data_IF_849970297482
#
_entry.id   IF_849970297482
#
_cell.length_a   1.000
_cell.length_b   1.000
_cell.length_c   1.000
_cell.angle_alpha   90.00
_cell.angle_beta   90.00
_cell.angle_gamma   90.00
#
_symmetry.space_group_name_H-M   'P 1'
#
loop_
_entity.id
_entity.type
_entity.pdbx_description
1 polymer ?
#
# COMPACT_ATOMS: atom_id res chain seq x y z
N UNK A 1 -23.74 3.76 4.80
CA UNK A 1 -22.38 4.15 3.70
C UNK A 1 -20.85 3.75 4.29
N UNK A 2 -20.63 2.82 3.50
CA UNK A 2 -18.96 2.49 4.35
C UNK A 2 -18.54 3.76 4.45
N UNK A 3 -17.11 3.77 5.59
CA UNK A 3 -16.35 5.02 5.50
C UNK A 3 -15.08 4.47 5.16
N UNK A 4 -14.54 5.63 4.09
CA UNK A 4 -13.05 5.00 3.88
C UNK A 4 -12.31 6.15 3.83
N UNK A 5 -11.41 5.53 4.79
CA UNK A 5 -10.06 6.35 5.59
C UNK A 5 -8.82 5.91 4.96
N UNK A 6 -8.07 7.22 5.08
CA UNK A 6 -6.42 6.29 4.77
C UNK A 6 -5.79 5.69 5.66
N UNK A 7 -5.21 4.73 5.25
CA UNK A 7 -4.61 3.72 6.31
C UNK A 7 -3.16 3.32 6.40
N UNK A 8 -2.19 4.31 6.47
CA UNK A 8 -0.65 3.76 6.03
C UNK A 8 -0.82 4.84 4.88
N UNK A 9 -0.53 3.75 3.97
CA UNK A 9 0.05 4.14 2.34
C UNK A 9 -1.22 3.43 1.85
N UNK A 10 -1.89 2.63 2.46
CA UNK A 10 -2.92 2.15 1.55
C UNK A 10 -4.41 3.03 2.29
N UNK A 11 -5.89 2.46 1.93
CA UNK A 11 -7.11 2.37 2.22
C UNK A 11 -7.89 1.41 3.21
N UNK A 12 -8.31 2.04 4.15
CA UNK A 12 -9.39 1.13 5.03
C UNK A 12 -10.99 1.37 4.88
N UNK A 13 -11.91 0.12 4.15
CA UNK A 13 -12.93 0.74 3.80
C UNK A 13 -13.88 -0.50 5.20
N UNK A 14 -14.51 0.32 5.67
CA UNK A 14 -14.89 0.30 6.88
C UNK A 14 -16.67 0.24 6.85
N UNK A 15 -17.43 -0.96 6.93
CA UNK A 15 -18.79 -1.22 7.63
C UNK A 15 -19.25 -1.37 9.06
N UNK A 16 -20.32 -1.51 8.89
CA UNK A 16 -20.22 -1.70 10.56
C UNK A 16 -20.05 -2.55 11.37
N UNK A 17 -19.74 -4.07 10.17
CA UNK A 17 -19.37 -5.24 11.29
C UNK A 17 -17.88 -5.20 10.97
N UNK A 18 -17.31 -5.13 9.52
CA UNK A 18 -15.94 -5.47 9.15
C UNK A 18 -14.82 -3.58 8.70
N UNK A 19 -14.69 -4.15 8.15
CA UNK A 19 -13.41 -3.34 7.67
C UNK A 19 -12.41 -3.85 7.07
N UNK A 20 -12.09 -4.11 6.05
CA UNK A 20 -11.19 -4.33 4.86
C UNK A 20 -10.27 -2.79 4.53
N UNK A 21 -9.03 -3.73 4.89
CA UNK A 21 -7.78 -2.91 4.42
C UNK A 21 -6.83 -3.55 3.43
N UNK A 22 -6.56 -2.90 2.92
CA UNK A 22 -5.92 -2.25 1.24
C UNK A 22 -4.55 -1.88 1.43
N UNK A 23 -3.71 -2.74 1.58
CA UNK A 23 -2.43 -2.15 1.30
C UNK A 23 -1.36 -1.91 0.47
N UNK A 24 -0.75 -0.93 -0.59
CA UNK A 24 0.54 -1.74 -1.15
C UNK A 24 1.78 -2.39 -0.79
N UNK A 25 1.86 -4.05 -1.70
CA UNK A 25 2.73 -4.58 -1.21
C UNK A 25 4.10 -4.03 -2.14
N UNK A 26 4.71 -2.98 -1.68
CA UNK A 26 6.10 -2.58 -2.56
C UNK A 26 7.24 -3.25 -1.91
N UNK A 27 7.95 -3.56 -0.99
CA UNK A 27 8.84 -4.17 -0.47
C UNK A 27 8.76 -5.78 -0.70
N UNK A 28 9.30 -6.03 -1.97
CA UNK A 28 9.48 -7.14 -2.54
C UNK A 28 11.03 -8.07 -1.61
N UNK A 29 10.76 -8.15 -0.41
CA UNK A 29 12.05 -8.12 0.68
C UNK A 29 12.27 -10.06 0.35
N UNK A 30 10.85 -10.52 -0.19
CA UNK A 30 11.03 -12.45 -0.03
C UNK A 30 11.03 -12.40 -1.52
N UNK A 31 12.05 -13.39 -2.04
CA UNK A 31 11.82 -13.67 -3.31
C UNK A 31 10.79 -14.92 -4.18
N UNK A 32 10.37 -15.03 -2.77
CA UNK A 32 8.70 -16.26 -2.54
C UNK A 32 7.66 -15.66 -3.39
N UNK A 33 7.54 -14.65 -2.92
CA UNK A 33 6.28 -13.30 -3.29
C UNK A 33 6.20 -12.40 -3.96
N UNK A 34 6.94 -12.76 -5.46
CA UNK A 34 7.66 -11.38 -6.15
C UNK A 34 6.92 -11.28 -7.34
N UNK A 35 5.08 -11.13 -7.04
CA UNK A 35 4.24 -10.41 -8.01
C UNK A 35 3.41 -10.12 -7.29
N UNK A 36 2.84 -9.82 -5.94
CA UNK A 36 2.19 -9.38 -5.13
C UNK A 36 1.81 -8.03 -5.15
N UNK A 37 1.21 -7.13 -5.37
CA UNK A 37 0.76 -6.07 -5.16
C UNK A 37 0.52 -5.18 -4.22
N UNK A 38 -0.45 -5.74 -3.47
CA UNK A 38 -1.40 -5.85 -2.67
C UNK A 38 -1.37 -6.97 -1.42
N UNK A 39 -1.63 -5.91 -0.15
CA UNK A 39 -1.69 -7.09 1.32
C UNK A 39 -3.25 -6.55 1.74
N UNK A 40 -3.89 -7.56 1.91
CA UNK A 40 -5.09 -7.51 1.99
C UNK A 40 -5.50 -7.75 3.51
N UNK A 41 -6.22 -6.94 4.60
CA UNK A 41 -6.71 -7.91 5.63
C UNK A 41 -7.71 -7.39 5.97
N UNK A 42 -8.59 -8.40 6.79
CA UNK A 42 -10.30 -7.89 7.69
C UNK A 42 -10.13 -7.76 9.02
N UNK A 43 -10.57 -6.78 9.34
CA UNK A 43 -10.15 -6.79 10.88
C UNK A 43 -12.45 -6.93 11.05
N UNK A 44 -12.74 -7.54 12.20
CA UNK A 44 -14.11 -7.43 12.78
C UNK A 44 -14.55 -6.37 13.95
N UNK A 45 -15.77 -6.51 14.52
CA UNK A 45 -15.75 -6.53 15.81
C UNK A 45 -17.05 -7.12 15.72
N UNK A 46 -17.15 -7.41 17.05
CA UNK A 46 -18.44 -8.53 17.50
C UNK A 46 -19.22 -8.00 19.27
N UNK A 47 -20.05 -7.83 19.20
CA UNK A 47 -20.50 -7.18 20.49
C UNK A 47 -20.15 -9.03 21.85
N UNK A 48 -19.96 -9.73 20.72
CA UNK A 48 -19.41 -11.14 21.79
C UNK A 48 -17.83 -10.87 22.31
N UNK A 49 -17.31 -9.80 21.87
CA UNK A 49 -15.69 -9.66 22.58
C UNK A 49 -15.29 -8.57 22.20
N UNK A 50 -16.67 -7.59 22.82
CA UNK A 50 -16.29 -5.70 23.13
C UNK A 50 -16.54 -5.12 21.43
N UNK A 51 -16.16 -3.81 21.43
CA UNK A 51 -16.84 -3.22 20.79
C UNK A 51 -14.76 -2.93 19.53
N UNK A 52 -14.32 -3.35 20.26
CA UNK A 52 -13.28 -3.13 19.37
C UNK A 52 -12.85 -4.08 18.19
N UNK A 53 -12.15 -3.45 16.99
CA UNK A 53 -11.76 -4.11 16.46
C UNK A 53 -10.48 -5.21 16.31
N UNK A 54 -10.50 -6.23 15.89
CA UNK A 54 -9.36 -7.35 16.00
C UNK A 54 -9.58 -7.76 14.60
N UNK A 55 -8.42 -8.35 13.96
CA UNK A 55 -8.16 -8.83 13.23
C UNK A 55 -8.62 -10.55 12.90
N UNK A 56 -9.10 -10.66 11.95
CA UNK A 56 -9.69 -11.59 11.84
C UNK A 56 -9.26 -12.54 10.69
N UNK A 57 -9.18 -11.77 9.67
CA UNK A 57 -8.29 -12.55 8.55
C UNK A 57 -6.68 -13.38 8.49
N UNK A 58 -6.90 -13.64 9.73
CA UNK A 58 -5.28 -14.59 10.67
C UNK A 58 -4.35 -13.35 11.00
N UNK A 59 -3.39 -14.23 11.70
CA UNK A 59 -2.15 -13.20 12.17
C UNK A 59 -1.20 -12.51 11.08
N UNK A 60 -1.53 -12.68 9.65
CA UNK A 60 -0.99 -12.94 8.58
C UNK A 60 -1.71 -11.43 7.27
N UNK A 61 -0.94 -10.63 7.38
CA UNK A 61 -1.28 -9.98 6.14
C UNK A 61 -1.92 -10.92 4.84
N UNK A 62 -2.68 -11.02 3.95
CA UNK A 62 -2.92 -11.68 2.67
C UNK A 62 -2.24 -11.06 1.53
N UNK A 63 -0.66 -11.89 0.77
CA UNK A 63 -0.11 -10.50 -0.45
C UNK A 63 -0.97 -11.51 -1.35
N UNK A 64 -1.64 -10.26 -2.47
CA UNK A 64 -2.62 -11.17 -3.18
C UNK A 64 -1.96 -9.99 -4.57
N UNK A 65 -2.21 -10.80 -6.03
CA UNK A 65 -2.30 -10.17 -7.17
C UNK A 65 -3.54 -9.26 -7.47
N UNK A 66 -3.59 -8.10 -8.05
CA UNK A 66 -5.22 -7.88 -8.43
C UNK A 66 -6.05 -9.15 -8.92
N UNK A 67 -5.86 -9.63 -9.66
CA UNK A 67 -6.71 -10.94 -10.10
C UNK A 67 -6.91 -11.71 -9.21
N UNK A 68 -6.21 -12.14 -8.17
CA UNK A 68 -6.45 -13.17 -6.98
C UNK A 68 -7.21 -12.21 -6.14
N UNK A 69 -7.68 -11.20 -6.15
CA UNK A 69 -9.00 -10.66 -5.39
C UNK A 69 -10.35 -10.16 -6.53
N UNK A 70 -11.28 -10.85 -6.37
CA UNK A 70 -12.51 -10.78 -6.20
C UNK A 70 -13.40 -10.36 -5.96
N UNK A 71 -14.53 -9.25 -6.57
CA UNK A 71 -15.92 -8.80 -5.56
C UNK A 71 -16.99 -9.11 -6.90
N UNK A 72 -17.34 -10.15 -6.06
CA UNK A 72 -18.78 -10.79 -6.91
C UNK A 72 -19.78 -10.66 -6.32
N UNK A 73 -21.04 -10.95 -7.16
CA UNK A 73 -22.41 -11.62 -5.98
C UNK A 73 -22.85 -12.74 -6.37
N UNK A 74 -23.43 -13.60 -5.18
CA UNK A 74 -23.71 -14.69 -4.71
C UNK A 74 -25.28 -14.80 -5.02
N UNK A 75 -26.15 -15.37 -5.81
CA UNK A 75 -27.17 -15.45 -6.16
C UNK A 75 -27.92 -13.76 -6.62
N UNK A 76 -27.28 -13.40 -6.51
CA UNK A 76 -27.48 -11.56 -7.11
C UNK A 76 -27.95 -11.05 -6.41
N UNK A 77 -27.90 -11.38 -4.78
CA UNK A 77 -28.21 -10.61 -3.60
C UNK A 77 -26.98 -9.90 -2.98
N UNK A 78 -25.92 -10.94 -2.47
CA UNK A 78 -24.50 -10.69 -1.85
C UNK A 78 -24.12 -10.25 -2.74
N UNK A 79 -23.33 -9.31 -2.25
CA UNK A 79 -21.85 -8.92 -2.39
C UNK A 79 -20.98 -10.01 -1.49
N UNK A 80 -19.52 -10.13 -2.36
CA UNK A 80 -18.83 -10.73 -1.37
C UNK A 80 -17.38 -10.83 -1.94
N UNK A 81 -16.65 -10.30 -1.38
CA UNK A 81 -15.24 -10.15 -1.38
C UNK A 81 -14.51 -11.46 -1.32
N UNK A 82 -13.58 -12.13 -2.27
CA UNK A 82 -12.65 -13.34 -2.29
C UNK A 82 -11.25 -12.57 -2.31
N UNK A 83 -10.46 -13.24 -1.44
CA UNK A 83 -8.64 -12.94 -1.42
C UNK A 83 -8.75 -14.45 -1.50
N UNK A 84 -8.12 -15.02 -2.82
CA UNK A 84 -7.50 -15.99 -2.96
C UNK A 84 -6.41 -16.38 -3.88
N UNK A 85 -4.81 -16.18 -3.24
CA UNK A 85 -3.58 -16.22 -4.09
C UNK A 85 -3.57 -18.16 -4.05
N UNK A 86 -3.63 -18.06 -5.22
CA UNK A 86 -2.02 -19.46 -5.23
C UNK A 86 -1.14 -19.62 -4.27
N UNK A 87 -1.12 -20.65 -3.54
CA UNK A 87 0.39 -20.54 -2.50
C UNK A 87 0.98 -21.82 -3.36
N UNK A 88 0.96 -22.10 -4.22
CA UNK A 88 1.48 -23.04 -4.69
C UNK A 88 1.97 -23.18 -6.21
N UNK A 89 3.25 -22.60 -6.89
CA UNK A 89 2.75 -22.10 -8.29
C UNK A 89 2.36 -23.52 -9.28
N UNK A 90 2.78 -24.37 -8.71
CA UNK A 90 2.39 -26.00 -9.95
C UNK A 90 1.05 -26.32 -9.37
N UNK A 91 0.05 -25.61 -8.03
CA UNK A 91 -0.86 -26.31 -8.01
C UNK A 91 -1.81 -25.33 -7.83
N UNK A 92 -2.02 -24.04 -8.85
CA UNK A 92 -2.59 -22.86 -9.15
C UNK A 92 -4.44 -22.93 -8.24
N UNK A 93 -4.78 -24.24 -8.69
CA UNK A 93 -6.20 -24.23 -8.06
C UNK A 93 -5.94 -24.36 -6.85
N UNK A 94 -5.28 -24.82 -6.03
CA UNK A 94 -5.25 -24.95 -4.96
C UNK A 94 -4.92 -23.44 -3.70
N UNK A 95 -6.25 -22.89 -3.57
CA UNK A 95 -5.95 -21.32 -3.24
C UNK A 95 -6.02 -21.11 -1.89
N UNK A 96 -5.38 -20.42 -0.85
CA UNK A 96 -5.99 -20.18 0.60
C UNK A 96 -6.19 -18.87 0.89
N UNK A 97 -7.17 -18.92 1.96
CA UNK A 97 -7.44 -16.94 2.43
C UNK A 97 -9.00 -16.91 2.59
N UNK A 98 -9.29 -15.89 2.35
CA UNK A 98 -10.52 -15.57 2.31
C UNK A 98 -12.00 -15.16 1.66
N UNK A 99 -13.18 -15.63 1.98
CA UNK A 99 -14.21 -14.98 1.56
C UNK A 99 -15.06 -14.33 2.74
N UNK A 100 -15.48 -12.90 1.79
CA UNK A 100 -16.33 -11.98 2.95
C UNK A 100 -17.63 -11.65 2.08
N UNK A 101 -18.94 -11.82 2.73
CA UNK A 101 -20.09 -11.38 2.60
C UNK A 101 -19.86 -9.58 3.07
N UNK A 102 -19.95 -9.18 1.72
CA UNK A 102 -19.84 -7.50 2.39
C UNK A 102 -21.01 -6.53 2.54
N UNK A 103 -20.75 -5.91 3.56
CA UNK A 103 -21.98 -4.98 4.04
C UNK A 103 -22.33 -4.27 3.09
N UNK A 104 -23.81 -3.51 2.69
CA UNK A 104 -23.95 -2.63 1.86
C UNK A 104 -23.43 -1.41 1.68
N UNK A 105 -22.98 -1.01 0.48
CA UNK A 105 -21.92 -0.05 -0.28
C UNK A 105 -20.97 -0.43 -0.21
N UNK A 106 -19.99 -1.64 0.86
CA UNK A 106 -18.40 -1.82 0.66
C UNK A 106 -17.96 -2.12 -1.01
N UNK A 107 -18.85 -2.65 -1.58
CA UNK A 107 -18.47 -3.57 -2.82
C UNK A 107 -17.64 -2.30 -3.61
N UNK A 108 -18.70 -0.68 -4.08
CA UNK A 108 -18.14 0.11 -4.69
C UNK A 108 -17.26 0.44 -4.40
N UNK A 109 -16.89 0.93 -2.88
CA UNK A 109 -15.80 1.82 -2.25
C UNK A 109 -14.60 0.33 -2.65
N UNK A 110 -15.02 -0.68 -1.73
CA UNK A 110 -13.74 -1.61 -2.39
C UNK A 110 -12.43 -1.62 -3.80
N UNK A 111 -13.53 -1.56 -4.49
CA UNK A 111 -13.78 -1.45 -6.21
C UNK A 111 -12.74 -0.65 -6.71
N UNK A 112 -13.49 0.95 -6.00
CA UNK A 112 -12.66 2.25 -6.65
C UNK A 112 -11.10 2.17 -5.81
N UNK A 113 -11.03 1.28 -4.55
CA UNK A 113 -9.90 1.51 -3.58
C UNK A 113 -8.83 0.57 -4.44
N UNK A 114 -9.48 -0.12 -4.93
CA UNK A 114 -8.22 -1.59 -5.50
C UNK A 114 -7.07 -1.27 -6.77
N UNK A 115 -7.35 -0.54 -7.54
CA UNK A 115 -6.77 0.03 -8.71
C UNK A 115 -5.75 1.06 -8.09
N UNK A 116 -5.92 2.20 -7.46
CA UNK A 116 -5.57 3.05 -6.43
C UNK A 116 -4.19 2.85 -5.93
N UNK A 117 -4.76 1.44 -4.60
CA UNK A 117 -3.75 0.97 -4.08
C UNK A 117 -2.97 0.42 -4.85
N UNK A 118 -3.28 -0.15 -6.02
CA UNK A 118 -1.86 -1.02 -6.46
C UNK A 118 -1.25 -0.48 -7.38
N UNK A 119 -1.89 1.08 -8.13
CA UNK A 119 -0.88 1.92 -8.50
C UNK A 119 0.02 2.66 -7.31
N UNK A 120 -0.21 2.50 -6.45
CA UNK A 120 0.95 3.20 -5.34
C UNK A 120 1.87 2.36 -5.20
N UNK A 121 1.74 0.61 -5.20
CA UNK A 121 2.74 -0.47 -4.89
C UNK A 121 3.47 -0.10 -6.24
N UNK A 122 2.87 0.04 -7.81
CA UNK A 122 3.56 -0.19 -9.11
C UNK A 122 4.53 1.29 -9.08
N UNK A 123 4.04 2.65 -8.49
CA UNK A 123 5.13 3.70 -8.70
C UNK A 123 6.03 3.56 -7.51
N UNK A 124 5.75 2.81 -6.41
CA UNK A 124 6.98 2.53 -5.07
C UNK A 124 8.28 1.82 -6.10
N UNK A 125 7.47 1.05 -6.67
CA UNK A 125 8.37 -0.32 -7.30
C UNK A 125 8.92 0.66 -7.95
N UNK A 126 8.46 1.68 -8.94
CA UNK A 126 9.17 2.63 -10.23
C UNK A 126 10.04 3.61 -9.65
N UNK A 127 9.75 4.13 -8.50
CA UNK A 127 10.89 5.18 -7.93
C UNK A 127 11.76 4.59 -6.55
N UNK A 128 11.67 3.21 -6.55
CA UNK A 128 12.61 2.50 -5.80
C UNK A 128 14.11 2.47 -6.75
N UNK A 129 13.23 1.55 -8.27
CA UNK A 129 14.47 1.44 -9.45
C UNK A 129 15.34 2.87 -9.55
N UNK A 130 15.00 3.54 -9.99
CA UNK A 130 15.56 4.78 -10.32
C UNK A 130 16.42 5.53 -8.60
N UNK A 131 15.90 5.37 -7.78
CA UNK A 131 16.53 5.78 -6.43
C UNK A 131 17.55 5.04 -6.49
N UNK A 132 17.45 3.39 -6.41
CA UNK A 132 18.75 2.82 -6.81
C UNK A 132 19.60 2.80 -7.30
N UNK A 133 19.65 3.04 -8.67
CA UNK A 133 20.38 3.52 -10.02
C UNK A 133 21.27 5.11 -9.09
N UNK A 134 20.28 5.59 -8.70
CA UNK A 134 21.09 7.08 -8.48
C UNK A 134 22.08 7.14 -6.96
N UNK A 135 21.57 6.20 -6.33
CA UNK A 135 22.16 6.05 -4.94
C UNK A 135 23.23 4.66 -4.25
N UNK A 136 23.49 4.04 -5.96
CA UNK A 136 24.67 3.19 -5.52
C UNK A 136 24.02 1.95 -5.37
N UNK A 137 22.42 1.66 -4.38
CA UNK A 137 22.03 0.63 -3.43
C UNK A 137 21.27 0.12 -4.19
N UNK A 138 20.99 -1.63 -3.50
CA UNK A 138 19.70 -1.97 -4.12
C UNK A 138 18.07 -1.93 -3.13
N UNK A 139 17.12 -3.13 -3.34
CA UNK A 139 16.42 -3.56 -2.22
C UNK A 139 16.65 -4.74 -1.59
N UNK A 140 18.00 -5.18 -2.38
CA UNK A 140 17.74 -6.57 -1.97
C UNK A 140 18.70 -6.79 -0.37
N UNK A 141 17.80 -7.72 0.37
CA UNK A 141 18.52 -7.48 1.69
C UNK A 141 19.96 -7.92 2.14
N UNK A 142 20.17 -8.65 0.96
CA UNK A 142 21.44 -9.28 0.84
C UNK A 142 23.08 -8.79 0.04
N UNK A 143 22.72 -7.82 0.01
CA UNK A 143 23.51 -7.28 -0.79
C UNK A 143 24.25 -6.49 -0.02
N UNK A 144 25.43 -5.90 -0.45
CA UNK A 144 26.44 -5.09 0.14
C UNK A 144 25.64 -3.48 0.03
N UNK A 145 25.23 -3.08 -0.39
CA UNK A 145 24.68 -2.13 0.14
C UNK A 145 23.25 -1.53 -0.32
N UNK A 146 22.49 -1.86 0.60
CA UNK A 146 21.48 -1.87 0.42
C UNK A 146 20.49 -0.49 0.87
N UNK A 147 19.31 -0.25 0.30
CA UNK A 147 18.21 0.68 0.78
C UNK A 147 17.86 0.78 2.22
N UNK A 148 17.37 1.62 2.83
CA UNK A 148 17.07 0.69 4.28
C UNK A 148 15.91 0.84 4.35
N UNK A 149 15.01 -0.58 5.19
CA UNK A 149 13.63 -0.46 5.35
C UNK A 149 12.74 1.45 5.54
N UNK A 150 13.40 1.68 6.34
CA UNK A 150 12.15 3.12 6.48
C UNK A 150 12.62 3.86 5.45
N UNK A 151 13.92 3.92 4.15
CA UNK A 151 14.01 4.51 3.13
C UNK A 151 12.53 4.20 1.90
N UNK A 152 12.68 3.03 2.33
CA UNK A 152 11.66 2.16 1.29
C UNK A 152 9.63 2.73 1.78
N UNK A 153 9.97 2.94 2.75
CA UNK A 153 8.66 3.52 3.36
C UNK A 153 8.17 4.48 3.33
N UNK A 154 9.23 5.28 3.19
CA UNK A 154 9.39 6.86 2.87
C UNK A 154 8.91 6.77 1.32
N UNK A 155 9.63 6.06 0.61
CA UNK A 155 8.96 6.40 -1.17
C UNK A 155 7.85 5.86 -1.31
N UNK A 156 7.18 4.60 -0.53
CA UNK A 156 5.57 4.67 -0.13
C UNK A 156 4.70 5.45 0.30
N UNK A 157 5.22 5.87 0.94
CA UNK A 157 4.10 7.42 2.00
C UNK A 157 4.29 8.25 0.82
N UNK A 158 5.66 8.69 0.02
CA UNK A 158 5.55 9.69 -1.22
C UNK A 158 4.00 9.68 -2.16
N UNK A 159 4.50 7.80 -2.49
CA UNK A 159 3.48 7.60 -3.28
C UNK A 159 2.37 7.40 -3.24
N UNK A 160 1.96 7.14 -1.89
CA UNK A 160 0.69 6.78 -1.14
C UNK A 160 -0.12 8.44 -1.53
N UNK A 161 1.08 9.39 -1.04
CA UNK A 161 1.04 10.83 -0.68
C UNK A 161 -0.05 11.33 -2.10
N UNK A 162 0.46 11.23 -3.45
CA UNK A 162 0.16 11.51 -5.07
C UNK A 162 -0.75 10.85 -5.00
N UNK A 163 -1.26 9.24 -4.94
CA UNK A 163 -1.68 8.65 -5.37
C UNK A 163 -3.05 8.88 -5.06
N UNK A 164 -3.37 8.45 -3.50
CA UNK A 164 -4.03 8.46 -2.63
C UNK A 164 -4.72 10.08 -1.80
N UNK A 165 -3.88 10.63 -1.68
CA UNK A 165 -3.47 11.85 -1.57
C UNK A 165 -4.09 13.28 -2.08
N UNK A 166 -3.62 13.21 -3.50
CA UNK A 166 -3.71 13.96 -4.91
C UNK A 166 -2.91 14.93 -4.36
N UNK A 167 -1.26 15.26 -3.76
CA UNK A 167 -0.80 16.20 -3.50
C UNK A 167 0.22 16.24 -4.72
N UNK A 168 0.74 17.58 -4.56
CA UNK A 168 1.98 17.94 -5.75
C UNK A 168 3.01 16.87 -5.55
N UNK A 169 3.71 16.65 -6.30
CA UNK A 169 4.84 16.06 -5.85
C UNK A 169 6.02 16.44 -4.64
N UNK A 170 6.52 18.05 -4.60
CA UNK A 170 6.88 18.39 -3.67
C UNK A 170 6.33 18.33 -1.97
N UNK A 171 5.17 18.28 -2.22
CA UNK A 171 4.49 18.61 -0.98
C UNK A 171 4.25 17.37 -0.41
N UNK A 172 4.24 15.70 -2.03
CA UNK A 172 3.87 14.69 -0.94
C UNK A 172 5.54 14.15 -0.53
N UNK A 173 6.92 14.17 -1.36
CA UNK A 173 7.81 14.25 -0.46
C UNK A 173 8.05 14.96 1.10
N UNK A 174 7.55 16.49 0.96
CA UNK A 174 7.75 17.54 2.14
C UNK A 174 7.05 16.50 3.34
N UNK A 175 6.11 16.20 3.10
CA UNK A 175 5.01 15.51 4.03
C UNK A 175 4.78 13.81 4.14
N UNK A 176 5.87 13.13 3.85
CA UNK A 176 5.76 12.10 4.20
C UNK A 176 6.37 11.21 4.77
N UNK A 177 7.09 11.74 5.79
CA UNK A 177 7.82 10.86 7.07
C UNK A 177 7.64 11.58 8.17
N UNK A 178 7.08 11.41 9.57
CA UNK A 178 6.39 12.73 10.40
C UNK A 178 7.60 11.96 11.54
N UNK A 179 8.69 11.96 12.35
CA UNK A 179 9.71 12.03 13.03
C UNK A 179 9.14 11.43 14.53
N UNK A 180 8.86 10.20 14.93
CA UNK A 180 9.03 10.45 16.88
C UNK A 180 10.32 10.86 17.38
N UNK A 181 9.75 10.67 18.73
CA UNK A 181 8.82 10.28 19.53
C UNK A 181 7.40 11.72 19.65
N UNK A 182 7.92 13.12 19.17
CA UNK A 182 7.12 13.77 19.44
C UNK A 182 6.14 14.28 18.50
N UNK A 183 6.57 13.82 17.19
CA UNK A 183 6.04 14.01 15.99
C UNK A 183 5.52 15.68 15.05
N UNK A 184 6.49 16.33 15.80
CA UNK A 184 6.65 17.42 15.94
C UNK A 184 7.84 17.80 14.26
N UNK A 185 8.24 16.76 13.64
CA UNK A 185 9.52 17.67 12.49
C UNK A 185 9.55 16.22 11.59
N UNK A 186 9.36 16.92 9.64
CA UNK A 186 9.30 16.12 9.04
C UNK A 186 10.55 15.40 8.71
N UNK A 187 10.67 14.42 8.15
CA UNK A 187 12.27 13.94 7.40
C UNK A 187 12.72 14.69 6.32
N UNK A 188 11.92 15.06 5.18
CA UNK A 188 12.43 15.88 4.37
C UNK A 188 11.54 17.25 4.71
N UNK A 189 12.82 18.36 4.53
CA UNK A 189 12.07 19.91 4.84
C UNK A 189 12.97 20.91 3.88
N UNK A 190 12.45 21.96 3.87
CA UNK A 190 12.98 23.04 3.26
C UNK A 190 14.16 23.85 3.85
N UNK A 191 14.40 23.60 5.12
CA UNK A 191 15.74 24.18 5.74
C UNK A 191 16.75 22.94 5.81
N UNK A 192 16.40 21.50 4.68
CA UNK A 192 17.29 20.80 4.68
C UNK A 192 16.49 19.36 5.02
N UNK A 193 17.05 18.02 4.86
CA UNK A 193 16.52 16.72 5.34
C UNK A 193 17.46 16.06 6.67
N UNK A 194 16.65 15.20 7.04
CA UNK A 194 17.26 14.98 8.15
C UNK A 194 18.17 13.72 7.65
N UNK A 195 19.37 13.54 8.49
CA UNK A 195 20.63 13.37 8.16
C UNK A 195 20.34 11.38 7.55
N UNK A 196 19.68 10.95 8.17
CA UNK A 196 19.26 9.71 7.59
C UNK A 196 18.71 9.37 6.35
N UNK A 197 18.30 10.53 5.99
CA UNK A 197 17.27 10.68 4.74
C UNK A 197 17.64 11.66 3.38
N UNK A 198 18.83 12.52 4.03
CA UNK A 198 19.52 13.42 3.64
C UNK A 198 19.86 12.92 1.77
N UNK A 199 20.37 11.60 1.90
CA UNK A 199 20.61 10.99 0.45
C UNK A 199 19.46 10.47 -0.53
N UNK A 200 18.26 10.28 0.16
CA UNK A 200 16.66 9.63 -0.32
C UNK A 200 16.06 11.18 -0.60
N UNK A 201 16.39 12.11 0.56
CA UNK A 201 15.94 13.37 0.20
C UNK A 201 15.98 13.73 -1.36
N UNK A 202 17.68 14.24 -1.13
CA UNK A 202 18.50 14.38 -2.59
C UNK A 202 18.26 13.22 -4.01
N UNK A 203 17.45 12.50 -3.75
CA UNK A 203 17.51 11.19 -5.12
C UNK A 203 16.45 11.44 -5.11
N UNK A 204 15.40 11.85 -4.63
CA UNK A 204 13.99 11.88 -4.59
C UNK A 204 14.10 13.55 -4.97
N UNK A 205 14.23 14.38 -5.22
CA UNK A 205 14.39 15.88 -5.72
C UNK A 205 15.39 15.40 -6.99
N UNK A 206 15.67 15.19 -7.92
CA UNK A 206 16.30 14.78 -8.96
C UNK A 206 15.27 14.58 -9.80
N UNK A 207 15.15 15.18 -11.36
CA UNK A 207 14.68 15.27 -12.30
C UNK A 207 13.41 14.13 -12.71
N UNK A 208 15.32 13.21 -12.50
CA UNK A 208 14.51 11.64 -13.07
C UNK A 208 13.44 11.28 -12.43
N UNK A 209 13.48 11.27 -11.17
CA UNK A 209 12.75 10.92 -10.35
C UNK A 209 11.18 11.55 -9.86
N UNK A 210 11.31 12.89 -9.93
CA UNK A 210 10.09 13.87 -10.09
C UNK A 210 9.62 13.34 -11.23
N UNK A 211 10.13 12.94 -12.68
CA UNK A 211 9.52 12.78 -13.81
C UNK A 211 8.34 11.73 -13.75
N UNK A 212 9.04 10.15 -13.15
CA UNK A 212 7.88 9.24 -12.78
C UNK A 212 7.19 9.56 -11.69
N UNK A 213 7.40 10.33 -10.42
CA UNK A 213 6.26 10.35 -9.76
C UNK A 213 5.26 11.46 -10.13
N UNK A 214 5.53 12.24 -11.16
CA UNK A 214 4.63 13.60 -11.68
C UNK A 214 3.75 12.66 -12.94
N UNK A 215 4.02 11.70 -13.24
CA UNK A 215 3.29 10.64 -14.70
C UNK A 215 2.28 9.72 -13.74
N UNK A 216 2.87 9.40 -12.71
CA UNK A 216 1.44 9.04 -11.69
C UNK A 216 0.52 9.82 -11.04
N UNK A 217 0.65 11.30 -11.11
CA UNK A 217 -0.40 12.05 -10.60
C UNK A 217 -1.57 12.45 -11.94
N UNK A 218 -0.77 12.40 -13.04
CA UNK A 218 -1.10 12.59 -14.24
C UNK A 218 -2.50 11.98 -14.65
N UNK A 219 -2.18 10.57 -14.67
CA UNK A 219 -3.62 9.66 -15.04
C UNK A 219 -4.53 9.48 -13.93
N UNK A 220 -4.52 10.38 -12.68
CA UNK A 220 -5.68 10.69 -11.42
C UNK A 220 -6.71 11.31 -12.52
N UNK A 221 -6.06 12.40 -13.29
CA UNK A 221 -7.52 13.47 -13.89
C UNK A 221 -8.10 13.21 -15.70
N UNK A 222 -7.71 12.04 -15.91
CA UNK A 222 -8.53 11.53 -16.76
C UNK A 222 -9.47 10.39 -16.77
#
# INVERSE_FOLDING_TARGET
MPEVNRYNSGLAIQGERFRVTIQPCSSHLEPTESHATLLVTVDARSPSWGDEWARVSGDIEIPARPEDVRVTQTAGILDVLQVLPPNHKDLPEFRTGFTLTLEPGMREAILAALPRVERVAQLTIAVGEVAESLLGRTRDPYAQTTLKWYEIVAIESVAASIVLGEKPVDDAIKWSVLLPPEYTTWAFGDDGDQPHYEALGAALRRPEVQAVLAEAGRDLAA
#
